data_IF_017296170395
#
_entry.id   IF_017296170395
#
_cell.length_a   1.000
_cell.length_b   1.000
_cell.length_c   1.000
_cell.angle_alpha   90.00
_cell.angle_beta   90.00
_cell.angle_gamma   90.00
#
_symmetry.space_group_name_H-M   'P 1'
#
loop_
_entity.id
_entity.type
_entity.pdbx_description
1 polymer ?
#
# COMPACT_ATOMS: atom_id res chain seq x y z
N UNK A 1 76.73 19.14 19.28
CA UNK A 1 76.04 18.25 19.37
C UNK A 1 74.45 18.88 19.63
N UNK A 2 73.87 19.01 18.43
CA UNK A 2 72.67 19.44 18.35
C UNK A 2 71.89 18.05 17.77
N UNK A 3 70.88 17.82 18.99
CA UNK A 3 69.87 16.13 18.24
C UNK A 3 68.61 17.21 18.23
N UNK A 4 68.54 17.46 16.89
CA UNK A 4 66.81 17.36 15.70
C UNK A 4 66.33 16.20 16.52
N UNK A 5 65.16 16.07 17.16
CA UNK A 5 63.53 15.90 16.98
C UNK A 5 62.69 16.24 15.96
N UNK A 6 62.07 15.07 15.12
CA UNK A 6 61.38 14.91 14.37
C UNK A 6 60.11 14.57 14.90
N UNK A 7 58.86 15.20 14.77
CA UNK A 7 57.84 15.51 15.25
C UNK A 7 57.21 14.47 13.66
N UNK A 8 56.30 13.21 14.39
CA UNK A 8 55.83 13.34 12.93
C UNK A 8 54.17 13.36 13.36
N UNK A 9 53.29 13.82 12.86
CA UNK A 9 52.25 14.50 13.37
C UNK A 9 51.09 13.11 12.32
N UNK A 10 50.49 12.48 12.84
CA UNK A 10 49.40 11.68 12.34
C UNK A 10 48.45 11.90 12.07
N UNK A 11 48.07 12.18 10.73
CA UNK A 11 46.75 12.90 9.77
C UNK A 11 45.54 11.24 10.21
N UNK A 12 44.73 11.41 10.90
CA UNK A 12 43.68 10.47 11.29
C UNK A 12 42.73 11.19 10.35
N UNK A 13 42.84 9.96 8.89
CA UNK A 13 41.80 10.59 7.90
C UNK A 13 40.44 10.09 8.52
N UNK A 14 39.04 10.80 8.99
CA UNK A 14 37.86 10.47 9.28
C UNK A 14 37.12 9.82 8.16
N UNK A 15 37.38 8.66 7.67
CA UNK A 15 36.13 8.50 6.39
C UNK A 15 34.28 8.57 6.88
N UNK A 16 34.00 10.04 7.06
CA UNK A 16 32.55 10.07 6.99
C UNK A 16 32.06 9.07 5.71
N UNK A 17 31.37 7.74 6.24
CA UNK A 17 30.74 7.14 5.63
C UNK A 17 29.16 7.71 5.40
N UNK A 18 28.90 8.38 4.41
CA UNK A 18 27.80 8.88 3.87
C UNK A 18 26.82 8.01 4.09
N UNK A 19 25.35 7.84 4.79
CA UNK A 19 24.25 6.87 4.47
C UNK A 19 23.92 6.81 2.88
N UNK A 20 24.04 5.14 2.75
CA UNK A 20 23.40 4.82 1.42
C UNK A 20 21.71 4.87 1.48
N UNK A 21 20.95 6.18 0.64
CA UNK A 21 20.13 6.35 0.76
C UNK A 21 19.14 5.26 -0.55
N UNK A 22 19.39 4.18 -0.33
CA UNK A 22 18.77 3.41 -1.21
C UNK A 22 16.68 4.61 -2.10
N UNK A 23 17.14 4.99 -2.73
CA UNK A 23 16.06 6.05 -3.60
C UNK A 23 15.36 4.67 -3.93
N UNK A 24 14.25 4.79 -2.93
CA UNK A 24 12.88 4.14 -3.19
C UNK A 24 12.19 4.50 -4.09
N UNK A 25 12.06 3.49 -5.39
CA UNK A 25 11.27 4.03 -6.62
C UNK A 25 9.78 4.37 -6.51
N UNK A 26 9.72 5.48 -7.20
CA UNK A 26 8.40 6.46 -6.96
C UNK A 26 7.38 5.41 -7.70
N UNK A 27 6.05 5.15 -6.72
CA UNK A 27 5.36 4.30 -7.05
C UNK A 27 4.42 5.04 -8.26
N UNK A 28 4.50 4.35 -9.37
CA UNK A 28 3.42 4.83 -10.70
C UNK A 28 1.93 4.43 -10.30
N UNK A 29 1.77 3.85 -9.67
CA UNK A 29 0.10 3.46 -9.23
C UNK A 29 -0.16 2.92 -8.16
N UNK A 30 -0.89 2.89 -7.07
CA UNK A 30 -1.82 1.97 -6.27
C UNK A 30 -2.69 1.18 -7.33
N UNK A 31 -2.65 -0.15 -6.54
CA UNK A 31 -3.81 -1.17 -7.00
C UNK A 31 -3.84 -1.90 -5.96
N UNK A 32 -5.33 -1.73 -5.71
CA UNK A 32 -6.48 -2.27 -4.78
C UNK A 32 -7.48 -3.40 -5.23
N UNK A 33 -6.36 -4.54 -5.28
CA UNK A 33 -7.56 -5.67 -5.44
C UNK A 33 -8.48 -6.52 -4.23
N UNK A 34 -9.75 -6.17 -4.94
CA UNK A 34 -10.91 -6.67 -4.02
C UNK A 34 -11.53 -8.13 -4.66
N UNK A 35 -10.66 -9.03 -3.77
CA UNK A 35 -10.90 -10.11 -3.43
C UNK A 35 -11.80 -11.26 -2.51
N UNK A 36 -11.92 -12.61 -2.81
CA UNK A 36 -11.86 -13.20 -1.82
C UNK A 36 -11.30 -14.97 -1.63
N UNK A 37 -11.76 -15.52 -0.81
CA UNK A 37 -11.57 -16.84 -0.71
C UNK A 37 -12.71 -17.90 -1.10
N UNK A 38 -13.89 -17.17 -1.17
CA UNK A 38 -15.06 -17.96 -1.73
C UNK A 38 -15.52 -17.60 -3.01
N UNK A 39 -14.56 -16.67 -3.77
CA UNK A 39 -14.66 -16.45 -5.13
C UNK A 39 -14.24 -17.21 -6.19
N UNK A 40 -14.82 -18.14 -6.99
CA UNK A 40 -14.05 -19.01 -7.81
C UNK A 40 -13.80 -18.20 -9.28
N UNK A 41 -14.11 -17.35 -9.56
CA UNK A 41 -12.95 -16.18 -9.96
C UNK A 41 -12.40 -15.34 -10.27
N UNK A 42 -11.91 -15.41 -8.98
CA UNK A 42 -10.59 -14.89 -8.15
C UNK A 42 -9.09 -15.22 -8.25
N UNK A 43 -9.27 -16.74 -8.31
CA UNK A 43 -7.30 -17.19 -8.44
C UNK A 43 -6.40 -16.19 -9.64
N UNK A 44 -7.23 -16.40 -10.99
CA UNK A 44 -6.27 -15.82 -11.60
C UNK A 44 -5.79 -14.32 -11.26
N UNK A 45 -6.66 -13.75 -10.78
CA UNK A 45 -6.03 -12.12 -10.36
C UNK A 45 -5.41 -12.07 -9.29
N UNK A 46 -5.56 -13.10 -8.01
CA UNK A 46 -4.58 -12.92 -6.68
C UNK A 46 -3.32 -13.51 -7.45
N UNK A 47 -2.84 -14.64 -8.34
CA UNK A 47 -1.66 -14.56 -8.65
C UNK A 47 -1.17 -13.56 -9.82
N UNK A 48 -1.88 -12.79 -10.50
CA UNK A 48 -1.60 -11.58 -11.28
C UNK A 48 -0.83 -10.25 -10.00
N UNK A 49 -1.91 -10.14 -9.11
CA UNK A 49 -1.16 -9.35 -7.75
C UNK A 49 -0.17 -9.53 -7.44
N UNK A 50 0.35 -11.08 -7.25
CA UNK A 50 1.71 -11.27 -6.89
C UNK A 50 2.28 -10.82 -8.10
N UNK A 51 2.51 -11.26 -9.08
CA UNK A 51 3.28 -10.20 -9.92
C UNK A 51 3.60 -8.82 -10.09
N UNK A 52 2.35 -8.11 -9.75
CA UNK A 52 2.41 -7.00 -9.59
C UNK A 52 2.94 -6.27 -8.73
N UNK A 53 3.07 -7.10 -6.98
CA UNK A 53 3.44 -6.87 -5.90
C UNK A 53 4.94 -6.95 -5.89
N UNK A 54 5.83 -7.38 -7.04
CA UNK A 54 7.39 -7.66 -6.92
C UNK A 54 7.34 -6.63 -8.29
N UNK A 55 7.04 -5.77 -8.73
CA UNK A 55 7.21 -4.49 -9.50
C UNK A 55 7.23 -3.10 -8.23
N UNK A 56 8.68 -2.77 -8.12
CA UNK A 56 8.97 -1.57 -7.07
C UNK A 56 7.90 -0.22 -7.01
N UNK A 57 7.86 -0.06 -8.60
CA UNK A 57 6.83 1.03 -9.22
C UNK A 57 5.42 0.75 -8.80
N UNK A 58 4.97 -0.21 -8.19
CA UNK A 58 3.59 -0.50 -7.58
C UNK A 58 3.35 -0.42 -6.08
N UNK A 59 2.43 0.06 -5.78
CA UNK A 59 1.72 -0.22 -4.41
C UNK A 59 0.45 -1.05 -4.28
N UNK A 60 0.55 -2.40 -4.63
CA UNK A 60 -0.52 -3.63 -4.84
C UNK A 60 -0.33 -4.11 -3.59
N UNK A 61 -1.88 -4.09 -3.20
CA UNK A 61 -2.51 -4.47 -1.83
C UNK A 61 -3.34 -5.54 -2.48
N UNK A 62 -4.03 -6.59 -1.44
CA UNK A 62 -5.02 -7.57 -1.93
C UNK A 62 -5.61 -6.93 -0.74
N UNK A 63 -7.12 -7.15 -0.78
CA UNK A 63 -8.21 -6.18 0.31
C UNK A 63 -9.19 -7.55 0.15
N UNK A 64 -9.28 -8.62 0.98
CA UNK A 64 -10.14 -9.65 1.17
C UNK A 64 -11.11 -8.95 1.45
N UNK A 65 -12.40 -9.17 0.83
CA UNK A 65 -14.13 -8.61 1.15
C UNK A 65 -14.39 -10.43 1.35
N UNK A 66 -15.54 -9.53 2.44
CA UNK A 66 -16.95 -11.09 3.30
C UNK A 66 -17.64 -11.51 2.83
N UNK A 67 -18.73 -10.94 2.12
CA UNK A 67 -19.72 -10.79 1.59
C UNK A 67 -19.90 -12.15 0.50
N UNK A 68 -19.14 -12.92 0.31
CA UNK A 68 -19.16 -14.69 0.05
C UNK A 68 -19.18 -15.44 1.40
N UNK A 69 -18.93 -15.01 2.30
CA UNK A 69 -18.35 -16.27 3.54
C UNK A 69 -19.98 -17.04 3.65
N UNK A 70 -21.34 -16.71 2.70
CA UNK A 70 -22.57 -17.00 3.02
C UNK A 70 -22.21 -18.37 2.07
N UNK A 71 -21.44 -18.89 1.13
CA UNK A 71 -20.97 -20.01 0.38
C UNK A 71 -20.77 -20.84 1.29
N UNK A 72 -20.54 -20.74 2.75
CA UNK A 72 -20.14 -21.85 3.41
C UNK A 72 -18.70 -21.75 3.74
N UNK A 73 -17.83 -21.03 3.30
CA UNK A 73 -16.30 -20.57 3.71
C UNK A 73 -16.42 -19.46 4.24
N UNK A 74 -15.96 -19.35 5.65
CA UNK A 74 -15.68 -18.16 5.71
C UNK A 74 -14.07 -17.85 5.34
N UNK A 75 -14.13 -16.53 4.80
CA UNK A 75 -12.60 -15.90 5.02
C UNK A 75 -12.11 -15.23 5.81
N UNK A 76 -10.81 -15.77 6.02
CA UNK A 76 -9.76 -15.81 7.22
C UNK A 76 -8.93 -14.55 7.05
N UNK A 77 -9.10 -13.89 6.19
CA UNK A 77 -8.44 -12.54 5.62
C UNK A 77 -9.06 -11.54 5.38
N UNK A 78 -10.54 -11.80 4.98
CA UNK A 78 -11.49 -10.96 5.28
C UNK A 78 -11.46 -9.84 6.20
N UNK A 79 -11.74 -8.67 5.97
CA UNK A 79 -12.27 -7.64 6.80
C UNK A 79 -13.44 -7.02 6.50
N UNK A 80 -14.69 -6.44 7.34
CA UNK A 80 -15.89 -5.67 6.45
C UNK A 80 -15.58 -4.53 6.74
N UNK A 81 -14.35 -3.79 6.52
CA UNK A 81 -13.84 -2.57 6.53
C UNK A 81 -13.36 -2.50 4.70
N UNK A 82 -12.64 -4.22 4.50
CA UNK A 82 -12.69 -3.77 2.99
C UNK A 82 -13.77 -4.12 1.89
N UNK A 83 -15.05 -4.52 2.45
CA UNK A 83 -16.40 -4.38 1.59
C UNK A 83 -16.63 -2.72 2.10
N UNK A 84 -16.88 -2.17 2.99
CA UNK A 84 -17.71 -1.04 3.01
C UNK A 84 -16.36 -0.39 2.35
N UNK A 85 -15.00 -0.12 2.07
CA UNK A 85 -14.21 0.61 1.32
C UNK A 85 -14.33 0.29 -0.36
N UNK A 86 -14.70 -0.79 -0.84
CA UNK A 86 -14.98 -1.25 -1.92
C UNK A 86 -16.56 -0.26 -2.57
N UNK A 87 -17.56 -0.65 -1.57
CA UNK A 87 -18.86 -0.20 -1.77
C UNK A 87 -18.96 1.57 -2.07
N UNK A 88 -17.71 2.07 -1.15
CA UNK A 88 -17.20 3.96 -1.01
C UNK A 88 -16.64 4.16 -2.26
N UNK A 89 -15.76 3.01 -3.05
CA UNK A 89 -15.55 3.95 -4.07
C UNK A 89 -16.53 3.47 -5.02
N UNK A 90 -17.41 2.53 -5.14
CA UNK A 90 -18.13 2.11 -5.89
C UNK A 90 -19.49 3.47 -6.19
N UNK A 91 -19.90 3.88 -5.05
CA UNK A 91 -20.47 4.77 -4.63
C UNK A 91 -19.91 6.53 -5.46
N UNK A 92 -18.74 6.57 -4.70
CA UNK A 92 -17.81 8.16 -5.58
C UNK A 92 -17.87 8.16 -6.82
N UNK A 93 -17.88 6.82 -7.40
CA UNK A 93 -17.17 6.95 -8.93
C UNK A 93 -19.16 7.10 -9.62
N UNK A 94 -20.42 6.86 -8.32
CA UNK A 94 -21.19 6.54 -9.08
C UNK A 94 -21.83 5.97 -10.03
N UNK A 95 -21.18 4.65 -10.27
CA UNK A 95 -21.41 3.07 -11.29
C UNK A 95 -22.11 2.17 -10.43
N UNK A 96 -22.09 2.12 -8.87
CA UNK A 96 -22.87 1.00 -7.68
C UNK A 96 -21.97 -0.27 -9.06
N UNK A 97 -21.02 0.29 -9.27
CA UNK A 97 -20.23 -1.63 -9.59
C UNK A 97 -19.67 -1.94 -8.43
N UNK A 98 -19.99 -3.37 -8.08
CA UNK A 98 -19.27 -4.00 -7.12
C UNK A 98 -19.37 -5.50 -7.02
N UNK A 99 -18.11 -6.11 -7.41
CA UNK A 99 -17.96 -7.20 -8.11
C UNK A 99 -16.68 -7.76 -7.57
N UNK A 100 -16.30 -9.26 -7.54
CA UNK A 100 -15.04 -10.00 -7.32
C UNK A 100 -14.24 -11.01 -8.46
N UNK A 101 -13.31 -10.70 -8.55
CA UNK A 101 -12.73 -10.22 -8.61
C UNK A 101 -12.54 -8.69 -9.27
N UNK A 102 -12.43 -7.26 -8.38
CA UNK A 102 -12.48 -6.14 -8.41
C UNK A 102 -10.70 -5.46 -8.62
N UNK A 103 -10.34 -4.90 -9.04
CA UNK A 103 -8.92 -3.81 -9.10
C UNK A 103 -9.45 -2.19 -9.36
N UNK A 104 -9.23 -1.76 -8.15
CA UNK A 104 -9.46 -0.37 -8.22
C UNK A 104 -7.86 0.57 -8.48
N UNK A 105 -8.04 0.93 -9.15
CA UNK A 105 -6.20 1.68 -9.42
C UNK A 105 -6.48 3.31 -8.97
N UNK A 106 -5.33 3.96 -8.01
CA UNK A 106 -5.27 5.03 -8.19
C UNK A 106 -6.60 5.40 -7.38
N UNK A 107 -7.31 4.70 -6.84
CA UNK A 107 -8.67 5.26 -6.00
C UNK A 107 -10.22 5.74 -6.73
N UNK A 108 -9.20 5.43 -8.37
CA UNK A 108 -10.54 6.26 -9.32
C UNK A 108 -11.04 5.49 -10.53
N UNK A 109 -10.68 4.54 -10.84
CA UNK A 109 -10.94 3.69 -12.21
C UNK A 109 -10.92 2.24 -11.55
N UNK A 110 -11.68 1.56 -11.69
CA UNK A 110 -11.39 0.32 -11.85
C UNK A 110 -11.12 -0.68 -13.09
N UNK A 111 -10.54 -1.93 -13.20
CA UNK A 111 -11.08 -3.13 -13.87
C UNK A 111 -11.25 -4.16 -13.52
N UNK A 112 -11.05 -5.11 -14.46
CA UNK A 112 -11.62 -6.86 -13.64
C UNK A 112 -9.77 -7.18 -13.04
N UNK A 113 -9.75 -7.45 -12.22
CA UNK A 113 -8.78 -8.16 -11.63
C UNK A 113 -7.61 -8.85 -12.21
N UNK A 114 -8.44 -9.68 -13.03
CA UNK A 114 -7.46 -10.49 -13.59
C UNK A 114 -6.86 -10.05 -15.13
N UNK A 115 -7.24 -8.79 -15.39
CA UNK A 115 -7.16 -8.43 -16.84
C UNK A 115 -5.85 -7.60 -16.79
N UNK A 116 -4.95 -7.93 -17.13
CA UNK A 116 -3.14 -6.82 -17.08
C UNK A 116 -3.34 -6.05 -17.96
N UNK A 117 -3.75 -6.07 -19.13
CA UNK A 117 -4.02 -4.73 -20.18
C UNK A 117 -4.92 -3.76 -20.11
N UNK A 118 -6.49 -4.09 -19.25
CA UNK A 118 -7.09 -3.25 -18.49
C UNK A 118 -6.65 -2.23 -17.07
N UNK A 119 -6.00 -3.09 -16.38
CA UNK A 119 -5.29 -2.52 -15.18
C UNK A 119 -4.73 -1.39 -15.46
N UNK A 120 -3.15 -1.68 -16.81
CA UNK A 120 -2.25 -0.84 -17.37
C UNK A 120 -2.68 0.60 -18.59
N UNK A 121 -3.97 0.56 -18.27
CA UNK A 121 -4.64 1.42 -19.40
C UNK A 121 -5.88 2.41 -18.53
N UNK A 122 -5.89 2.04 -16.99
CA UNK A 122 -6.52 2.32 -16.24
C UNK A 122 -5.35 3.32 -14.88
N UNK A 123 -4.28 2.80 -15.10
CA UNK A 123 -2.84 3.45 -14.48
C UNK A 123 -2.34 4.39 -15.83
N UNK A 124 -2.43 4.53 -16.95
CA UNK A 124 -2.32 5.91 -17.57
C UNK A 124 -3.16 6.31 -17.46
N UNK A 125 -4.36 6.29 -17.73
CA UNK A 125 -5.27 6.96 -17.30
C UNK A 125 -5.71 8.11 -16.00
N UNK A 126 -5.41 7.30 -15.54
CA UNK A 126 -5.37 8.19 -13.50
C UNK A 126 -4.13 8.77 -13.35
N UNK A 127 -3.44 8.50 -13.83
CA UNK A 127 -2.31 9.54 -13.58
C UNK A 127 -2.39 10.79 -14.33
N UNK A 128 -2.97 10.36 -15.73
CA UNK A 128 -3.30 11.71 -16.30
C UNK A 128 -4.70 12.78 -15.67
N UNK A 129 -4.75 12.35 -14.89
CA UNK A 129 -6.30 13.01 -13.68
C UNK A 129 -5.35 13.47 -12.44
N UNK A 130 -3.92 13.11 -12.60
CA UNK A 130 -3.10 14.07 -11.00
C UNK A 130 -3.79 12.86 -10.41
N UNK A 131 -3.35 12.00 -10.36
CA UNK A 131 -2.95 10.32 -9.71
C UNK A 131 -1.44 10.26 -8.97
N UNK A 132 -0.97 9.75 -8.06
CA UNK A 132 0.59 9.46 -7.96
C UNK A 132 0.99 10.87 -8.07
N UNK A 133 0.83 12.20 -8.00
CA UNK A 133 1.76 13.55 -8.03
C UNK A 133 1.87 14.03 -6.75
N UNK A 134 1.98 12.96 -5.83
CA UNK A 134 2.85 13.61 -4.27
C UNK A 134 3.51 11.93 -4.15
N UNK A 135 5.09 12.45 -3.26
CA UNK A 135 5.69 11.52 -2.98
C UNK A 135 6.24 11.39 -1.24
N UNK A 136 4.71 10.80 -0.57
CA UNK A 136 5.20 10.08 0.80
C UNK A 136 6.42 9.89 1.05
N UNK A 137 7.19 9.78 2.26
CA UNK A 137 7.79 8.57 2.60
C UNK A 137 7.48 8.01 3.61
N UNK A 138 8.18 7.01 3.57
CA UNK A 138 7.93 5.99 5.24
C UNK A 138 9.12 5.55 5.90
N UNK A 139 9.56 5.93 7.15
CA UNK A 139 10.84 5.45 7.51
C UNK A 139 11.10 4.44 8.98
N UNK A 140 11.29 3.78 9.15
CA UNK A 140 11.62 2.92 10.50
C UNK A 140 12.32 3.18 11.03
N UNK A 141 12.43 3.81 12.30
CA UNK A 141 13.53 4.41 13.22
C UNK A 141 12.97 4.04 14.30
N UNK A 142 13.62 3.73 15.40
CA UNK A 142 13.91 4.18 16.44
C UNK A 142 13.10 3.30 17.29
N UNK A 143 11.45 2.40 16.94
CA UNK A 143 11.28 1.19 17.10
C UNK A 143 9.49 2.01 16.48
N UNK A 144 9.98 3.54 15.31
CA UNK A 144 8.52 3.96 15.33
C UNK A 144 8.68 4.51 13.97
N UNK A 145 7.48 4.28 13.35
CA UNK A 145 7.08 4.82 11.77
C UNK A 145 6.67 6.00 11.49
N UNK A 146 7.61 6.54 10.92
CA UNK A 146 8.08 8.10 10.65
C UNK A 146 7.34 8.59 8.91
N UNK A 147 6.27 8.65 9.09
CA UNK A 147 5.56 8.94 7.49
C UNK A 147 5.58 10.76 7.38
N UNK A 148 6.24 11.08 6.60
CA UNK A 148 6.64 12.88 6.19
C UNK A 148 5.23 12.82 5.08
N UNK A 149 4.87 13.42 4.48
CA UNK A 149 4.26 14.27 2.93
C UNK A 149 4.42 15.65 2.58
N UNK A 150 4.80 15.59 1.92
CA UNK A 150 5.49 17.07 1.15
C UNK A 150 4.33 18.42 1.21
N UNK A 151 4.66 19.39 1.32
CA UNK A 151 4.35 20.85 0.61
C UNK A 151 3.95 20.61 -0.87
N UNK A 152 2.62 20.84 -1.09
CA UNK A 152 1.86 20.60 -2.51
C UNK A 152 0.67 21.83 -2.55
N UNK A 153 0.90 23.41 -2.85
CA UNK A 153 -0.36 24.14 -2.35
C UNK A 153 -1.44 23.91 -3.31
N UNK A 154 -0.94 23.55 -4.86
CA UNK A 154 -1.50 23.50 -5.81
C UNK A 154 -2.81 22.49 -5.53
N UNK A 155 -2.60 20.96 -4.92
CA UNK A 155 -4.13 20.51 -4.38
C UNK A 155 -4.75 20.87 -3.54
N UNK A 156 -5.49 22.06 -3.93
CA UNK A 156 -6.38 22.38 -2.61
C UNK A 156 -7.59 21.48 -2.44
N UNK A 157 -7.54 20.35 -2.79
CA UNK A 157 -8.61 19.20 -1.71
C UNK A 157 -7.95 18.49 -0.55
N UNK A 158 -8.75 18.74 0.40
CA UNK A 158 -8.29 17.94 1.48
C UNK A 158 -7.91 16.46 1.10
N UNK A 159 -6.93 15.97 2.33
CA UNK A 159 -6.96 14.33 1.84
C UNK A 159 -6.60 13.96 3.03
N UNK A 160 -7.05 12.38 3.37
CA UNK A 160 -6.62 11.91 4.02
C UNK A 160 -5.59 10.84 3.88
N UNK A 161 -4.45 10.86 5.16
CA UNK A 161 -3.62 10.05 5.13
C UNK A 161 -3.93 9.02 6.26
N UNK A 162 -3.31 7.40 5.45
CA UNK A 162 -3.87 6.43 5.89
C UNK A 162 -2.39 5.42 5.66
N UNK A 163 -2.43 4.77 7.06
CA UNK A 163 -1.07 3.73 6.90
C UNK A 163 -2.28 2.23 7.05
N UNK A 164 -1.62 1.62 6.48
CA UNK A 164 -2.24 0.27 5.90
C UNK A 164 -0.59 -1.22 6.84
N UNK A 165 -1.23 -1.59 7.47
CA UNK A 165 -0.76 -2.73 7.55
C UNK A 165 -0.79 -3.99 6.91
N UNK A 166 0.43 -4.87 6.30
CA UNK A 166 0.41 -5.89 5.08
C UNK A 166 0.70 -6.74 5.78
N UNK A 167 0.28 -8.03 5.27
CA UNK A 167 1.14 -9.24 5.39
C UNK A 167 1.46 -9.62 4.09
N UNK A 168 3.00 -9.45 3.65
CA UNK A 168 3.02 -9.90 2.69
C UNK A 168 2.77 -11.17 1.60
N UNK A 169 3.04 -12.13 2.51
CA UNK A 169 2.24 -13.22 1.97
C UNK A 169 1.78 -14.13 2.82
N UNK A 170 0.77 -14.66 2.48
CA UNK A 170 -0.42 -15.43 2.92
C UNK A 170 -0.76 -16.93 2.64
N UNK A 171 -0.17 -17.75 2.69
CA UNK A 171 -1.13 -18.72 1.96
C UNK A 171 -2.38 -19.75 2.89
N UNK A 172 -3.31 -19.87 2.01
CA UNK A 172 -4.47 -20.57 2.99
C UNK A 172 -5.23 -21.86 2.40
N UNK A 173 -5.35 -22.67 2.80
CA UNK A 173 -5.64 -24.14 2.35
C UNK A 173 -7.26 -24.00 2.46
N UNK A 174 -7.69 -24.03 1.29
CA UNK A 174 -9.56 -23.61 1.55
C UNK A 174 -10.02 -25.41 1.70
N UNK A 175 -10.97 -25.27 3.04
CA UNK A 175 -11.35 -26.34 2.75
C UNK A 175 -12.86 -26.63 2.51
N UNK A 176 -13.36 -25.39 2.08
CA UNK A 176 -15.00 -25.49 2.03
C UNK A 176 -15.13 -24.26 0.41
N UNK A 177 -16.57 -24.94 -0.08
CA UNK A 177 -17.11 -23.29 -0.56
C UNK A 177 -16.50 -24.11 -1.93
N UNK A 178 -16.41 -23.12 -3.16
CA UNK A 178 -16.31 -23.04 -4.69
C UNK A 178 -14.89 -23.48 -4.97
N UNK A 179 -13.59 -22.67 -3.95
CA UNK A 179 -12.23 -22.88 -4.23
C UNK A 179 -11.92 -24.30 -3.45
N UNK A 180 -13.01 -25.21 -2.14
CA UNK A 180 -12.34 -26.19 -1.93
C UNK A 180 -11.38 -27.10 -2.12
N UNK A 181 -10.03 -27.24 -1.52
CA UNK A 181 -9.38 -28.20 -1.96
C UNK A 181 -8.04 -27.48 -2.30
N UNK A 182 -8.04 -26.10 -2.63
CA UNK A 182 -7.25 -25.20 -3.20
C UNK A 182 -6.29 -24.68 -2.03
N UNK A 183 -5.00 -24.76 -2.81
CA UNK A 183 -4.17 -23.76 -1.54
C UNK A 183 -3.66 -22.68 -2.56
N UNK A 184 -4.40 -21.62 -1.88
CA UNK A 184 -4.13 -19.88 -2.72
C UNK A 184 -2.91 -19.40 -1.97
N UNK A 185 -2.38 -18.02 -2.70
CA UNK A 185 -1.41 -17.49 -2.05
C UNK A 185 -2.12 -15.85 -2.26
N UNK A 186 -2.01 -15.51 -1.47
CA UNK A 186 -2.22 -13.93 -1.54
C UNK A 186 -1.23 -12.55 -1.12
N UNK A 187 -1.38 -11.69 -1.92
CA UNK A 187 0.42 -11.08 -1.61
C UNK A 187 -0.46 -9.27 -0.84
N UNK A 188 0.42 -9.07 -0.47
CA UNK A 188 0.52 -7.54 0.74
C UNK A 188 -1.29 -7.37 1.18
N UNK A 189 -1.36 -8.48 1.97
CA UNK A 189 -2.90 -9.00 2.62
C UNK A 189 -2.99 -7.38 3.85
N UNK A 190 -3.93 -6.51 3.03
CA UNK A 190 -4.22 -5.57 3.59
C UNK A 190 -4.74 -6.10 5.36
N UNK A 191 -4.01 -5.94 6.49
CA UNK A 191 -4.62 -6.65 7.83
C UNK A 191 -4.96 -5.34 9.12
N UNK A 192 -4.39 -4.11 8.71
CA UNK A 192 -4.58 -3.21 9.70
C UNK A 192 -4.99 -1.83 8.58
N UNK A 193 -5.59 -1.02 9.21
CA UNK A 193 -5.94 0.28 8.57
C UNK A 193 -5.97 1.21 10.10
N UNK A 194 -5.03 2.30 9.39
CA UNK A 194 -5.07 3.31 10.76
C UNK A 194 -4.84 4.83 9.70
N UNK A 195 -5.87 5.54 10.43
CA UNK A 195 -5.98 6.99 9.59
C UNK A 195 -4.91 8.18 10.96
N UNK A 196 -3.76 8.26 10.49
CA UNK A 196 -2.69 9.05 10.51
C UNK A 196 -3.53 10.70 11.11
N UNK A 197 -3.89 11.15 10.03
CA UNK A 197 -4.54 12.73 10.28
C UNK A 197 -4.98 13.16 9.04
N UNK A 198 -5.54 14.45 8.69
CA UNK A 198 -5.72 14.92 7.53
C UNK A 198 -4.73 15.75 6.63
N UNK A 199 -4.31 16.17 5.31
CA UNK A 199 -3.41 16.80 4.89
C UNK A 199 -3.93 18.04 4.26
N UNK A 200 -3.63 19.53 4.29
CA UNK A 200 -4.49 20.13 3.86
C UNK A 200 -3.70 20.91 2.50
N UNK A 201 -2.64 20.37 2.34
CA UNK A 201 -1.81 20.81 0.99
C UNK A 201 0.17 21.36 1.44
N UNK A 202 -0.13 21.41 2.82
CA UNK A 202 0.87 22.13 3.91
C UNK A 202 1.59 20.63 4.13
N UNK A 203 3.09 20.80 4.06
CA UNK A 203 3.78 19.57 4.60
C UNK A 203 3.71 19.25 5.67
N UNK A 204 3.46 17.83 6.12
CA UNK A 204 3.43 17.25 7.52
C UNK A 204 4.19 15.83 7.69
N UNK A 205 4.11 15.71 9.29
CA UNK A 205 4.93 14.56 9.60
C UNK A 205 3.91 14.00 10.92
N UNK A 206 4.29 12.50 10.70
CA UNK A 206 3.49 11.36 11.77
C UNK A 206 4.20 10.57 12.01
N UNK A 207 4.51 10.29 13.26
CA UNK A 207 5.65 9.16 13.98
C UNK A 207 4.55 8.75 14.73
N UNK A 208 4.43 6.80 14.80
CA UNK A 208 3.34 6.36 15.68
C UNK A 208 4.59 5.22 15.79
N UNK A 209 4.22 4.54 17.09
CA UNK A 209 5.08 3.15 17.39
C UNK A 209 4.78 2.03 16.16
N UNK A 210 5.89 1.47 15.96
CA UNK A 210 5.39 0.07 15.19
C UNK A 210 4.98 -0.88 15.51
N UNK A 211 4.85 -0.91 17.03
CA UNK A 211 3.39 -2.09 17.90
C UNK A 211 2.20 -1.24 17.26
N UNK A 212 1.97 -0.53 17.05
CA UNK A 212 0.47 -0.16 16.41
C UNK A 212 0.16 -0.70 15.31
N UNK A 213 1.32 -1.40 14.71
CA UNK A 213 1.26 -2.62 12.79
C UNK A 213 1.37 -3.79 13.49
N UNK A 214 2.02 -4.28 14.81
CA UNK A 214 2.24 -5.33 15.19
C UNK A 214 1.11 -6.92 15.55
N UNK A 215 0.10 -6.51 15.12
CA UNK A 215 -0.92 -7.95 15.44
C UNK A 215 -1.46 -8.13 14.39
N UNK A 216 -1.09 -10.04 13.69
CA UNK A 216 -1.44 -10.30 13.04
C UNK A 216 -0.52 -10.40 11.75
N UNK A 217 0.54 -10.25 12.15
CA UNK A 217 1.78 -10.72 11.15
C UNK A 217 1.80 -9.93 10.00
N UNK A 218 2.10 -8.77 10.47
CA UNK A 218 2.38 -7.44 9.61
C UNK A 218 3.66 -7.69 9.67
N UNK A 219 4.23 -7.68 8.29
CA UNK A 219 5.74 -7.23 7.65
C UNK A 219 6.25 -6.45 6.75
N UNK A 220 4.97 -5.53 6.64
CA UNK A 220 5.10 -4.62 5.63
C UNK A 220 4.09 -3.22 6.14
N UNK A 221 4.28 -2.25 5.53
CA UNK A 221 3.46 -1.46 5.73
C UNK A 221 3.37 -0.43 4.49
N UNK A 222 2.04 0.10 4.01
CA UNK A 222 2.09 1.42 3.05
C UNK A 222 1.79 2.53 3.34
N UNK A 223 1.68 3.76 3.25
CA UNK A 223 1.09 4.71 3.62
C UNK A 223 0.33 5.68 1.95
N UNK A 224 -0.78 6.19 2.36
CA UNK A 224 -1.70 6.49 1.30
C UNK A 224 -2.19 7.68 1.91
N UNK A 225 -2.19 8.38 0.26
CA UNK A 225 -2.25 9.92 0.52
C UNK A 225 -3.57 10.00 -0.78
N UNK A 226 -5.24 10.31 0.41
CA UNK A 226 -6.00 9.80 -0.69
C UNK A 226 -7.29 11.40 -0.56
N UNK A 227 -7.37 11.71 -1.70
CA UNK A 227 -8.01 12.61 -1.34
C UNK A 227 -9.95 12.35 -1.22
N UNK A 228 -10.92 12.91 -0.57
CA UNK A 228 -11.66 12.91 0.04
C UNK A 228 -12.04 12.33 1.70
N UNK A 229 -12.78 11.22 1.78
CA UNK A 229 -12.99 10.79 2.85
C UNK A 229 -13.68 9.47 3.08
N UNK A 230 -12.94 8.69 4.12
CA UNK A 230 -13.56 6.95 3.73
C UNK A 230 -14.45 6.75 3.53
N UNK A 231 -15.38 7.73 3.73
CA UNK A 231 -17.11 7.11 3.06
C UNK A 231 -17.10 7.81 1.38
N UNK A 232 -16.36 8.42 1.07
CA UNK A 232 -16.31 9.38 -0.09
C UNK A 232 -14.91 8.93 -0.66
N UNK A 233 -14.25 7.72 -0.69
CA UNK A 233 -12.76 7.93 -1.05
C UNK A 233 -12.51 8.55 -3.12
N UNK A 234 -11.69 9.45 -3.37
CA UNK A 234 -11.25 9.99 -4.54
C UNK A 234 -9.67 9.30 -4.99
N UNK A 235 -9.45 10.00 -6.10
CA UNK A 235 -7.74 9.82 -5.94
C UNK A 235 -6.77 9.74 -5.23
N UNK A 236 -5.84 8.70 -4.98
CA UNK A 236 -4.76 8.66 -4.20
C UNK A 236 -3.89 9.60 -4.81
N UNK A 237 -3.50 10.79 -4.21
CA UNK A 237 -2.31 12.00 -4.81
C UNK A 237 -1.51 11.30 -4.59
N UNK A 238 -1.00 10.20 -3.72
CA UNK A 238 0.53 9.93 -3.62
C UNK A 238 0.72 8.40 -2.75
N UNK A 239 1.63 7.66 -2.73
CA UNK A 239 1.57 6.87 -1.86
C UNK A 239 3.13 5.93 -1.74
N UNK A 240 3.71 5.11 -0.72
CA UNK A 240 5.08 4.24 -0.91
C UNK A 240 4.25 3.05 0.22
N UNK A 241 5.49 2.09 -0.11
CA UNK A 241 5.44 1.20 0.44
C UNK A 241 6.84 0.60 1.23
N UNK A 242 7.02 0.43 2.27
CA UNK A 242 8.31 -0.48 2.99
C UNK A 242 8.26 -1.23 3.93
N UNK A 243 9.28 -2.53 3.89
CA UNK A 243 9.18 -3.47 5.00
C UNK A 243 9.36 -2.96 6.10
N UNK A 244 9.24 -3.23 7.55
CA UNK A 244 8.76 -2.76 8.70
C UNK A 244 9.19 -4.28 9.42
N UNK A 245 10.16 -5.27 9.32
CA UNK A 245 10.80 -5.80 9.77
C UNK A 245 12.13 -5.86 9.69
#
# INVERSE_FOLDING_TARGET
MVRRCLAYAAIVVCSAAAPYSFAQAEPRAVIELFTSQGCSSCPPADQLLGELADDPSLVSVSVPVDYWDYLGWKDTLADPRNTARQKAYAHARGDGQVYTPQVVVNGSLHALGSDKAAIELAIAASRKNGAMSLLPTLALSDGRLNVSVPDAADLHAGAEVWLFGLRKTATVAIGRGENKGRAMTYHNVVRRWVKLGDWTGKANSWSIPVQTLKSANIDEAAVLVQSGTVEKPKTILGATLATIQ
#
